data_IF_157114295418
#
_entry.id   IF_157114295418
#
_cell.length_a   1.000
_cell.length_b   1.000
_cell.length_c   1.000
_cell.angle_alpha   90.00
_cell.angle_beta   90.00
_cell.angle_gamma   90.00
#
_symmetry.space_group_name_H-M   'P 1'
#
loop_
_entity.id
_entity.type
_entity.pdbx_description
1 polymer ?
#
# COMPACT_ATOMS: atom_id res chain seq x y z
N UNK A 1 12.09 -3.32 -23.11
CA UNK A 1 12.78 -1.80 -22.90
C UNK A 1 12.87 -1.43 -21.59
N UNK A 2 14.75 -0.95 -20.95
CA UNK A 2 15.16 -1.12 -19.85
C UNK A 2 14.19 0.71 -19.35
N UNK A 3 14.11 1.57 -20.31
CA UNK A 3 13.58 2.46 -20.30
C UNK A 3 11.64 2.63 -19.73
N UNK A 4 11.42 1.32 -20.87
CA UNK A 4 9.85 1.20 -20.44
C UNK A 4 9.65 0.53 -19.25
N UNK A 5 10.61 -0.15 -18.48
CA UNK A 5 10.29 -0.91 -17.17
C UNK A 5 10.77 -0.18 -16.25
N UNK A 6 11.72 1.32 -16.53
CA UNK A 6 12.29 1.75 -15.43
C UNK A 6 10.68 2.97 -15.23
N UNK A 7 10.56 3.27 -16.34
CA UNK A 7 8.77 4.65 -16.50
C UNK A 7 7.54 3.80 -15.24
N UNK A 8 7.58 2.38 -15.87
CA UNK A 8 6.18 1.44 -15.08
C UNK A 8 6.60 0.91 -14.02
N UNK A 9 7.51 0.96 -13.51
CA UNK A 9 7.84 0.75 -12.60
C UNK A 9 8.14 -1.03 -12.38
N UNK A 10 8.18 -1.68 -13.84
CA UNK A 10 8.09 -3.37 -14.24
C UNK A 10 9.15 -4.04 -13.33
N UNK A 11 9.56 -4.73 -12.44
CA UNK A 11 10.23 -5.67 -11.89
C UNK A 11 10.55 -6.87 -13.15
N UNK A 12 12.09 -7.58 -12.99
CA UNK A 12 11.63 -8.73 -13.66
C UNK A 12 10.78 -9.62 -13.26
N UNK A 13 9.81 -10.67 -14.02
CA UNK A 13 9.04 -11.73 -13.47
C UNK A 13 7.75 -10.98 -12.65
N UNK A 14 7.88 -9.51 -12.92
CA UNK A 14 6.17 -9.08 -12.76
C UNK A 14 5.61 -9.28 -13.64
N UNK A 15 3.89 -9.79 -13.42
CA UNK A 15 3.12 -10.04 -14.67
C UNK A 15 2.55 -8.98 -15.57
N UNK A 16 2.84 -8.99 -16.73
CA UNK A 16 2.23 -7.90 -17.47
C UNK A 16 0.60 -8.31 -18.38
N UNK A 17 -0.55 -7.64 -18.29
CA UNK A 17 -1.54 -7.39 -19.21
C UNK A 17 -1.20 -6.93 -20.51
N UNK A 18 -1.71 -7.87 -21.27
CA UNK A 18 -1.49 -7.58 -23.07
C UNK A 18 -2.89 -7.19 -23.60
N UNK A 19 -3.40 -5.88 -24.35
CA UNK A 19 -4.14 -6.07 -24.87
C UNK A 19 -4.46 -5.32 -26.44
N UNK A 20 -4.75 -6.10 -26.94
CA UNK A 20 -4.78 -5.62 -28.97
C UNK A 20 -6.53 -4.67 -28.95
N UNK A 21 -6.39 -3.66 -29.76
CA UNK A 21 -7.37 -3.05 -30.29
C UNK A 21 -7.69 -3.55 -31.57
N UNK A 22 -8.96 -3.26 -31.90
CA UNK A 22 -9.08 -3.13 -33.05
C UNK A 22 -8.48 -2.27 -34.36
N UNK A 23 -7.87 -1.43 -33.67
CA UNK A 23 -6.95 -0.85 -35.03
C UNK A 23 -5.59 -0.96 -35.11
N UNK A 24 -5.58 -2.09 -34.54
CA UNK A 24 -4.08 -2.63 -34.47
C UNK A 24 -3.05 -2.36 -32.91
N UNK A 25 -3.22 -1.54 -32.24
CA UNK A 25 -2.52 -0.85 -30.95
C UNK A 25 -2.09 -2.44 -30.28
N UNK A 26 -0.98 -2.39 -29.50
CA UNK A 26 -0.97 -3.42 -28.93
C UNK A 26 -0.78 -2.47 -27.46
N UNK A 27 -1.23 -2.87 -26.24
CA UNK A 27 -1.32 -2.26 -24.86
C UNK A 27 -0.88 -2.83 -24.02
N UNK A 28 0.43 -2.79 -23.42
CA UNK A 28 0.66 -3.44 -22.06
C UNK A 28 0.40 -2.68 -20.76
N UNK A 29 0.02 -3.57 -20.29
CA UNK A 29 -0.59 -3.01 -18.14
C UNK A 29 0.73 -3.72 -17.61
N UNK A 30 0.63 -2.75 -16.41
CA UNK A 30 1.60 -3.90 -15.64
C UNK A 30 -0.62 -4.24 -14.37
N UNK A 31 0.02 -5.41 -14.16
CA UNK A 31 -1.04 -6.29 -13.40
C UNK A 31 -0.66 -6.07 -11.91
N UNK A 32 -1.38 -5.28 -11.37
CA UNK A 32 -1.79 -5.54 -9.68
C UNK A 32 -2.37 -6.87 -9.25
N UNK A 33 -1.95 -7.67 -8.82
CA UNK A 33 -3.15 -8.87 -7.56
C UNK A 33 -3.78 -8.03 -7.10
N UNK A 34 -3.80 -6.68 -6.12
CA UNK A 34 -4.62 -6.26 -5.22
C UNK A 34 -5.60 -5.34 -6.03
N UNK A 35 -4.67 -4.98 -7.55
CA UNK A 35 -5.73 -3.59 -8.14
C UNK A 35 -7.12 -3.82 -8.48
N UNK A 36 -7.11 -5.11 -8.18
CA UNK A 36 -8.55 -5.42 -9.28
C UNK A 36 -9.90 -5.11 -7.76
N UNK A 37 -9.01 -5.19 -6.67
CA UNK A 37 -9.74 -5.36 -5.20
C UNK A 37 -10.55 -3.73 -4.63
N UNK A 38 -9.76 -2.66 -5.78
CA UNK A 38 -10.08 -1.07 -4.68
C UNK A 38 -11.19 -1.08 -4.17
N UNK A 39 -13.09 -1.35 -4.46
CA UNK A 39 -13.60 -1.18 -4.04
C UNK A 39 -13.69 -1.75 -2.34
N UNK A 40 -13.39 -2.94 -2.31
CA UNK A 40 -13.38 -4.15 -1.16
C UNK A 40 -12.00 -3.19 -0.30
N UNK A 41 -11.17 -2.94 -0.97
CA UNK A 41 -9.92 -2.39 -0.09
C UNK A 41 -10.34 -1.04 0.72
N UNK A 42 -11.58 -0.12 -0.38
CA UNK A 42 -11.98 1.27 0.05
C UNK A 42 -13.07 0.95 1.36
N UNK A 43 -13.30 0.03 1.54
CA UNK A 43 -14.42 -0.27 2.37
C UNK A 43 -13.76 -0.96 3.76
N UNK A 44 -12.68 -1.80 3.58
CA UNK A 44 -11.82 -2.10 4.82
C UNK A 44 -11.31 -0.86 5.33
N UNK A 45 -10.66 0.50 4.91
CA UNK A 45 -10.36 1.15 5.01
C UNK A 45 -11.02 2.60 5.85
N UNK A 46 -12.27 2.51 5.19
CA UNK A 46 -13.32 3.08 6.16
C UNK A 46 -13.63 2.40 7.46
N UNK A 47 -13.66 1.51 7.10
CA UNK A 47 -13.93 0.34 8.60
C UNK A 47 -12.41 0.36 9.82
N UNK A 48 -11.52 0.28 9.10
CA UNK A 48 -10.39 0.93 10.04
C UNK A 48 -10.06 1.92 10.27
N UNK A 49 -10.33 3.44 9.77
CA UNK A 49 -10.53 4.26 10.05
C UNK A 49 -11.73 4.93 10.80
N UNK A 50 -12.48 4.22 11.04
CA UNK A 50 -13.77 4.78 12.20
C UNK A 50 -13.52 3.40 13.29
N UNK A 51 -12.59 3.21 13.34
CA UNK A 51 -12.16 2.16 14.18
C UNK A 51 -11.07 2.91 15.27
N UNK A 52 -10.28 3.57 14.58
CA UNK A 52 -8.96 4.39 14.99
C UNK A 52 -9.36 5.54 15.11
N UNK A 53 -8.00 6.07 15.72
CA UNK A 53 -8.40 7.83 15.05
C UNK A 53 -7.05 8.65 13.86
N UNK A 54 -6.62 7.21 12.89
CA UNK A 54 -5.77 7.42 11.72
C UNK A 54 -6.53 7.29 10.50
N UNK A 55 -5.61 7.70 9.52
CA UNK A 55 -6.06 7.75 8.35
C UNK A 55 -5.69 6.22 7.66
N UNK A 56 -6.48 5.37 7.40
CA UNK A 56 -6.48 3.92 6.97
C UNK A 56 -6.21 3.59 5.64
N UNK A 57 -4.52 3.19 4.69
CA UNK A 57 -4.61 3.08 3.72
C UNK A 57 -4.28 2.02 3.09
N UNK A 58 -4.55 1.24 2.21
CA UNK A 58 -4.10 0.20 1.98
C UNK A 58 -3.22 0.11 0.12
N UNK A 59 -2.17 -0.41 0.19
CA UNK A 59 -1.17 -0.06 -1.23
C UNK A 59 -1.33 -1.57 -1.59
N UNK A 60 -0.46 -1.35 -3.13
CA UNK A 60 0.15 -2.29 -3.73
C UNK A 60 1.54 -1.75 -3.27
N UNK A 61 2.61 -2.68 -4.47
CA UNK A 61 3.79 -2.48 -4.14
C UNK A 61 4.22 -1.03 -4.91
N UNK A 62 3.60 -0.62 -5.65
CA UNK A 62 3.58 0.83 -6.32
C UNK A 62 3.34 1.99 -5.90
N UNK A 63 1.58 2.00 -5.65
CA UNK A 63 1.02 3.33 -5.11
C UNK A 63 -0.34 2.44 -4.24
N UNK A 64 -0.70 4.00 -3.88
CA UNK A 64 -1.72 3.97 -2.84
C UNK A 64 -3.37 3.27 -3.13
N UNK A 65 -3.70 2.53 -2.94
CA UNK A 65 -5.02 1.86 -3.69
C UNK A 65 -6.48 2.19 -3.25
N UNK A 66 -6.25 2.88 -2.01
CA UNK A 66 -7.11 2.60 -1.09
C UNK A 66 -7.14 3.79 0.39
N UNK A 67 -7.61 4.82 0.63
CA UNK A 67 -7.58 5.54 1.75
C UNK A 67 -8.63 5.76 2.36
N UNK A 68 -8.58 5.82 3.88
CA UNK A 68 -9.38 6.53 4.63
C UNK A 68 -9.60 7.63 5.62
N UNK A 69 -9.97 8.80 6.22
CA UNK A 69 -9.52 9.15 7.50
C UNK A 69 -9.39 10.93 6.80
N UNK A 70 -8.60 11.33 7.46
CA UNK A 70 -8.26 12.59 7.27
C UNK A 70 -7.26 12.89 6.22
N UNK A 71 -6.16 12.40 6.40
CA UNK A 71 -5.50 12.45 5.20
C UNK A 71 -5.59 11.10 3.60
N UNK A 72 -6.83 11.39 3.53
CA UNK A 72 -7.20 10.76 2.18
C UNK A 72 -6.40 11.45 0.81
N UNK A 73 -7.00 12.51 0.80
CA UNK A 73 -6.70 13.66 -0.15
C UNK A 73 -5.48 13.76 -0.36
N UNK A 74 -4.58 13.11 0.12
CA UNK A 74 -2.95 13.68 0.26
C UNK A 74 -2.45 12.78 -0.34
N UNK A 75 -3.09 10.99 -0.15
CA UNK A 75 -2.94 9.99 -0.15
C UNK A 75 -2.90 9.11 -1.28
N UNK A 76 -4.24 9.16 -1.43
CA UNK A 76 -4.64 8.45 -2.30
C UNK A 76 -4.34 8.65 -4.06
N UNK A 77 -4.43 7.65 -4.66
CA UNK A 77 -3.55 7.20 -6.21
C UNK A 77 -1.97 7.93 -6.52
N UNK A 78 -1.30 7.99 -5.20
CA UNK A 78 -0.01 8.39 -4.94
C UNK A 78 0.81 7.29 -5.19
N UNK A 79 2.48 6.77 -5.98
CA UNK A 79 3.42 6.64 -5.71
C UNK A 79 3.63 6.29 -4.13
N UNK A 80 3.87 4.69 -3.59
CA UNK A 80 4.37 4.98 -2.39
C UNK A 80 6.27 5.33 -2.12
N UNK A 81 6.37 6.03 -1.00
CA UNK A 81 7.96 6.23 -0.76
C UNK A 81 8.82 5.26 -0.87
N UNK A 82 10.26 5.39 -1.40
CA UNK A 82 11.28 4.33 -1.12
C UNK A 82 11.20 3.87 0.24
N UNK A 83 10.84 4.45 1.32
CA UNK A 83 10.97 3.77 2.85
C UNK A 83 9.56 2.75 2.90
N UNK A 84 8.59 2.95 2.13
CA UNK A 84 7.66 2.44 2.33
C UNK A 84 8.00 1.03 1.50
N UNK A 85 8.90 0.78 0.40
CA UNK A 85 9.37 0.08 -0.36
C UNK A 85 10.05 -0.67 0.39
N UNK A 86 11.24 0.37 1.32
CA UNK A 86 12.15 -0.73 2.33
C UNK A 86 11.00 -1.67 3.50
N UNK A 87 10.06 -0.91 3.79
CA UNK A 87 9.17 -1.94 5.02
C UNK A 87 8.26 -3.29 4.16
N UNK A 88 8.18 -3.53 3.12
CA UNK A 88 7.66 -4.39 2.47
C UNK A 88 8.69 -5.68 2.09
N UNK A 89 10.02 -4.96 2.05
CA UNK A 89 11.18 -5.85 1.62
C UNK A 89 11.27 -6.44 2.99
N UNK A 90 11.34 -5.78 4.15
CA UNK A 90 11.71 -6.65 5.44
C UNK A 90 10.69 -7.31 6.16
N UNK A 91 9.88 -7.66 5.08
CA UNK A 91 8.59 -8.23 5.41
C UNK A 91 7.92 -8.41 6.64
N UNK A 92 8.15 -7.51 8.10
CA UNK A 92 7.89 -7.82 9.37
C UNK A 92 6.78 -6.34 9.52
N UNK A 93 5.75 -6.79 10.56
CA UNK A 93 5.21 -5.08 10.95
C UNK A 93 6.02 -4.29 11.53
N UNK A 94 5.79 -3.06 11.02
CA UNK A 94 6.76 -1.77 11.18
C UNK A 94 5.22 -0.80 12.42
N UNK A 95 6.21 -0.75 13.42
CA UNK A 95 5.39 0.51 14.12
C UNK A 95 6.34 1.60 14.61
N UNK A 96 5.92 2.72 14.94
CA UNK A 96 6.50 4.09 14.85
C UNK A 96 6.31 4.16 16.47
N UNK A 97 7.86 3.75 17.41
CA UNK A 97 7.70 4.57 18.71
C UNK A 97 8.73 5.84 18.71
N UNK A 98 8.46 6.37 19.81
CA UNK A 98 8.76 7.87 20.35
C UNK A 98 10.04 7.67 19.75
N UNK A 99 10.93 9.29 19.16
CA UNK A 99 12.12 9.20 18.75
C UNK A 99 12.32 8.75 17.64
N UNK A 100 11.81 8.02 16.89
CA UNK A 100 11.75 7.10 15.86
C UNK A 100 11.66 8.71 14.41
N UNK A 101 12.36 8.40 13.66
CA UNK A 101 12.07 8.77 12.32
C UNK A 101 11.31 8.98 11.83
N UNK A 102 10.06 9.94 11.38
CA UNK A 102 9.06 9.92 10.81
C UNK A 102 9.05 8.95 8.77
N UNK A 103 8.93 8.16 8.61
CA UNK A 103 8.92 7.56 7.57
C UNK A 103 7.30 8.10 6.41
N UNK A 104 8.08 9.06 5.83
CA UNK A 104 6.79 9.80 4.81
C UNK A 104 6.08 8.56 3.92
N UNK A 105 4.53 8.33 3.47
CA UNK A 105 3.87 7.29 2.87
C UNK A 105 3.92 7.60 1.57
N UNK A 106 4.21 9.00 0.93
CA UNK A 106 4.72 8.97 -0.64
C UNK A 106 5.65 10.14 -1.00
N UNK A 107 6.39 9.71 -1.71
CA UNK A 107 7.32 10.74 -2.33
C UNK A 107 7.50 11.78 -1.89
N UNK A 108 6.60 12.94 -2.63
CA UNK A 108 6.17 13.42 -2.93
C UNK A 108 5.30 14.47 -2.18
N UNK A 109 4.55 14.10 -0.50
CA UNK A 109 4.22 14.45 0.41
C UNK A 109 4.66 14.03 2.19
N UNK A 110 5.90 15.29 2.52
CA UNK A 110 6.66 14.34 3.71
C UNK A 110 5.64 15.23 5.07
N UNK A 111 4.14 15.56 4.65
CA UNK A 111 3.71 15.84 6.04
C UNK A 111 3.01 14.47 6.72
N UNK A 112 2.64 13.84 5.73
CA UNK A 112 2.24 12.22 6.35
C UNK A 112 3.39 11.34 6.41
N UNK A 113 3.29 11.06 7.49
CA UNK A 113 3.93 9.51 7.56
C UNK A 113 2.87 7.96 8.30
N UNK A 114 3.94 7.14 8.14
CA UNK A 114 3.29 5.73 8.73
C UNK A 114 3.94 5.68 9.97
N UNK A 115 2.78 5.45 10.91
CA UNK A 115 2.48 5.15 12.45
C UNK A 115 2.74 3.12 12.54
N UNK A 116 1.97 2.62 11.69
CA UNK A 116 1.62 0.98 11.69
C UNK A 116 1.78 0.43 10.33
N UNK A 117 2.56 -0.29 9.91
CA UNK A 117 2.35 -0.66 8.42
C UNK A 117 2.61 -1.98 8.46
N UNK A 118 1.88 -3.18 8.17
CA UNK A 118 1.88 -4.39 7.84
C UNK A 118 1.80 -4.73 6.29
N UNK A 119 2.78 -6.22 6.18
CA UNK A 119 2.82 -6.30 4.77
C UNK A 119 1.92 -7.35 4.28
N UNK A 120 1.18 -6.89 3.25
CA UNK A 120 0.33 -7.99 2.56
C UNK A 120 1.13 -9.49 1.92
N UNK A 121 1.18 -10.54 2.78
CA UNK A 121 1.91 -11.66 2.17
C UNK A 121 0.95 -12.59 1.96
N UNK A 122 1.34 -13.24 0.87
CA UNK A 122 0.69 -14.33 -0.20
C UNK A 122 1.88 -15.11 -0.97
N UNK A 123 1.73 -16.30 -0.40
CA UNK A 123 2.55 -17.35 -0.81
C UNK A 123 3.63 -17.08 -1.01
N UNK A 124 4.51 -16.31 0.12
CA UNK A 124 5.97 -16.07 0.18
C UNK A 124 6.29 -14.40 -0.45
N UNK A 125 5.08 -14.12 -1.28
CA UNK A 125 5.40 -12.59 -2.09
C UNK A 125 4.26 -11.85 -1.00
N UNK A 126 5.15 -10.52 -1.25
CA UNK A 126 4.81 -9.17 -0.72
C UNK A 126 3.56 -8.49 -1.73
N UNK A 127 2.66 -7.71 -1.72
CA UNK A 127 1.55 -7.79 -2.50
C UNK A 127 1.56 -6.10 -2.18
N UNK A 128 1.79 -5.68 -0.83
CA UNK A 128 1.53 -4.00 -0.53
C UNK A 128 1.38 -4.29 0.92
N UNK A 129 1.03 -3.35 1.27
CA UNK A 129 1.06 -2.79 2.79
C UNK A 129 -0.54 -2.76 3.43
N UNK A 130 -0.86 -2.88 4.43
CA UNK A 130 -1.84 -2.01 5.26
C UNK A 130 -1.21 -1.01 6.12
N UNK A 131 -1.52 0.00 6.26
CA UNK A 131 -1.03 0.91 7.22
C UNK A 131 -1.96 1.82 7.51
N UNK A 132 -1.46 2.57 8.48
CA UNK A 132 -2.33 3.42 9.20
C UNK A 132 -1.65 5.36 9.30
N UNK A 133 -2.07 5.34 8.65
CA UNK A 133 -0.80 7.49 8.26
C UNK A 133 -1.45 8.26 9.24
N UNK A 134 -0.80 9.51 9.95
CA UNK A 134 -0.43 10.22 10.68
C UNK A 134 -0.21 11.70 10.03
N UNK A 135 -0.31 12.71 10.89
CA UNK A 135 0.30 13.69 10.92
C UNK A 135 0.90 13.48 11.96
N UNK A 136 2.40 14.80 12.24
CA UNK A 136 3.40 14.49 13.14
C UNK A 136 2.83 14.68 14.76
N UNK A 137 3.38 14.26 15.52
CA UNK A 137 2.88 13.82 16.51
C UNK A 137 2.14 13.29 17.16
N UNK A 138 1.79 12.24 16.19
CA UNK A 138 0.87 11.18 16.76
C UNK A 138 0.84 10.05 16.36
N UNK A 139 1.33 8.56 17.90
CA UNK A 139 1.96 7.71 17.58
C UNK A 139 1.32 6.54 17.31
N UNK A 140 1.01 5.58 17.57
CA UNK A 140 0.19 4.38 17.30
C UNK A 140 0.14 3.76 18.98
N UNK A 141 -0.82 2.71 19.07
CA UNK A 141 -0.97 2.24 19.69
C UNK A 141 -1.15 0.77 19.70
N UNK A 142 -1.52 -0.23 20.33
CA UNK A 142 -1.64 -1.70 20.00
C UNK A 142 -2.69 -2.31 19.53
N UNK A 143 -3.99 -1.56 19.71
CA UNK A 143 -4.81 -1.30 18.99
C UNK A 143 -4.68 -1.25 17.30
N UNK A 144 -3.64 -0.48 17.03
CA UNK A 144 -3.36 0.15 15.65
C UNK A 144 -1.96 -1.64 14.66
N UNK A 145 -1.90 -1.62 15.77
CA UNK A 145 -0.71 -2.83 15.37
C UNK A 145 -1.86 -4.02 15.27
N UNK A 146 -2.39 -4.49 16.04
CA UNK A 146 -3.04 -5.77 15.50
C UNK A 146 -4.30 -5.81 15.05
N UNK A 147 -4.84 -4.32 14.37
CA UNK A 147 -5.82 -4.18 12.61
C UNK A 147 -5.08 -4.57 12.16
N UNK A 148 -3.85 -3.87 11.69
CA UNK A 148 -2.89 -3.54 10.52
C UNK A 148 -2.47 -5.23 10.38
N UNK A 149 -1.92 -5.95 11.11
CA UNK A 149 -1.62 -7.24 11.29
C UNK A 149 -2.76 -8.43 11.09
N UNK A 150 -4.20 -8.02 11.32
CA UNK A 150 -5.15 -9.08 11.18
C UNK A 150 -5.52 -8.56 9.48
N UNK A 151 -5.87 -7.32 9.28
CA UNK A 151 -6.29 -6.93 8.01
C UNK A 151 -5.54 -7.53 6.57
N UNK A 152 -4.11 -7.68 7.40
CA UNK A 152 -2.84 -7.76 6.24
C UNK A 152 -3.26 -8.93 6.19
N UNK A 153 -2.85 -9.63 6.93
CA UNK A 153 -3.05 -11.06 6.78
C UNK A 153 -4.47 -11.73 6.30
N UNK A 154 -5.53 -11.22 6.49
CA UNK A 154 -6.66 -11.47 5.91
C UNK A 154 -6.78 -11.18 4.47
N UNK A 155 -6.27 -10.31 4.17
CA UNK A 155 -6.01 -10.12 2.71
C UNK A 155 -4.90 -11.07 1.74
N UNK A 156 -3.81 -10.90 2.33
CA UNK A 156 -2.65 -11.88 1.84
C UNK A 156 -3.25 -13.54 1.72
N UNK A 157 -4.51 -14.24 2.52
CA UNK A 157 -5.10 -15.18 2.39
C UNK A 157 -6.66 -15.38 1.31
N UNK A 158 -7.09 -13.72 1.38
CA UNK A 158 -8.50 -13.55 0.19
C UNK A 158 -7.50 -13.75 -1.21
N UNK A 159 -6.03 -13.09 -1.16
CA UNK A 159 -5.20 -13.39 -2.44
C UNK A 159 -5.27 -14.59 -3.21
N UNK A 160 -5.11 -15.38 -2.19
CA UNK A 160 -4.69 -17.24 -2.18
C UNK A 160 -5.73 -17.90 -3.38
N UNK A 161 -6.92 -17.38 -3.85
CA UNK A 161 -7.37 -17.99 -4.55
C UNK A 161 -7.55 -17.50 -6.13
#
# INVERSE_FOLDING_TARGET
>A
PKEIRRTMRIREGDPLEIFTTRDGEVIFKKYSLIGGLEDFAAQLCDILARATDFTAVITDRDSIIAAAGPCKRELIDRAVSPQMEQLMEKRSIYQQGRGDAALPVCADNLHTHAATAAPILCQGDVLGLVLFAAEEGRYPGESEYKLAQTVSAFLGRHMEN
#
